data_IF_822181636565
#
_entry.id   IF_822181636565
#
_cell.length_a   1.000
_cell.length_b   1.000
_cell.length_c   1.000
_cell.angle_alpha   90.00
_cell.angle_beta   90.00
_cell.angle_gamma   90.00
#
_symmetry.space_group_name_H-M   'P 1'
#
loop_
_entity.id
_entity.type
_entity.pdbx_description
1 polymer ?
#
# COMPACT_ATOMS: atom_id res chain seq x y z
N UNK A 1 -12.97 63.96 23.08
CA UNK A 1 -13.08 63.13 21.75
C UNK A 1 -14.36 62.25 21.65
N UNK A 2 -15.32 63.08 20.86
CA UNK A 2 -15.20 62.91 19.47
C UNK A 2 -15.77 61.29 18.87
N UNK A 3 -16.89 61.21 18.67
CA UNK A 3 -17.51 60.27 17.45
C UNK A 3 -16.86 59.54 16.13
N UNK A 4 -17.15 58.84 15.52
CA UNK A 4 -18.08 58.11 14.53
C UNK A 4 -18.17 56.83 14.62
N UNK A 5 -19.22 56.39 14.07
CA UNK A 5 -20.30 56.24 13.02
C UNK A 5 -19.55 55.81 11.75
N UNK A 6 -20.97 55.10 11.31
CA UNK A 6 -20.86 54.54 10.00
C UNK A 6 -19.85 53.73 9.12
N UNK A 7 -20.37 53.19 7.91
CA UNK A 7 -21.49 52.38 7.50
C UNK A 7 -21.35 51.48 6.42
N UNK A 8 -22.52 50.17 6.59
CA UNK A 8 -22.98 49.45 5.13
C UNK A 8 -22.13 49.95 3.63
N UNK A 9 -21.66 48.66 3.00
CA UNK A 9 -21.97 49.07 1.46
C UNK A 9 -21.89 47.66 1.11
N UNK A 10 -23.05 47.62 0.58
CA UNK A 10 -23.70 46.48 -0.51
C UNK A 10 -22.75 46.74 -1.39
N UNK A 11 -22.34 46.12 -2.72
CA UNK A 11 -22.34 46.53 -3.91
C UNK A 11 -22.78 45.25 -4.93
N UNK A 12 -24.16 44.93 -5.39
CA UNK A 12 -24.88 44.22 -6.32
C UNK A 12 -24.34 44.60 -7.77
N UNK A 13 -24.40 43.09 -8.47
CA UNK A 13 -24.45 43.30 -10.09
C UNK A 13 -23.29 43.06 -10.86
N UNK A 14 -23.27 42.30 -11.84
CA UNK A 14 -23.11 42.09 -12.88
C UNK A 14 -22.26 40.82 -14.00
N UNK A 15 -23.26 39.63 -14.57
CA UNK A 15 -21.83 38.72 -14.69
C UNK A 15 -21.59 39.43 -16.06
N UNK A 16 -20.64 38.40 -16.61
CA UNK A 16 -19.97 37.92 -17.44
C UNK A 16 -19.35 37.09 -17.59
N UNK A 17 -19.88 35.88 -18.83
CA UNK A 17 -18.90 35.13 -19.38
C UNK A 17 -17.66 35.51 -20.20
N UNK A 18 -16.57 34.54 -19.07
CA UNK A 18 -15.43 34.32 -20.16
C UNK A 18 -15.29 32.71 -19.73
N UNK A 19 -15.64 32.01 -20.96
CA UNK A 19 -15.24 30.80 -21.02
C UNK A 19 -13.36 30.91 -21.30
N UNK A 20 -12.62 30.80 -20.38
CA UNK A 20 -11.22 30.74 -20.69
C UNK A 20 -10.91 28.97 -20.86
N UNK A 21 -11.07 28.50 -21.74
CA UNK A 21 -10.53 27.43 -22.28
C UNK A 21 -9.17 27.05 -21.85
N UNK A 22 -8.76 26.92 -20.92
CA UNK A 22 -7.02 26.85 -20.75
C UNK A 22 -6.76 25.35 -20.86
N UNK A 23 -6.67 25.14 -22.12
CA UNK A 23 -5.80 23.92 -22.41
C UNK A 23 -4.88 23.62 -21.66
N UNK A 24 -4.95 22.95 -21.14
CA UNK A 24 -4.04 22.37 -20.20
C UNK A 24 -3.00 21.37 -20.99
N UNK A 25 -2.24 21.56 -21.23
CA UNK A 25 -0.37 21.15 -21.90
C UNK A 25 -0.30 19.97 -21.26
N UNK A 26 -0.72 18.84 -21.77
CA UNK A 26 -0.43 17.38 -21.26
C UNK A 26 0.29 17.79 -20.48
N UNK A 27 -0.03 17.30 -19.09
CA UNK A 27 1.57 17.29 -18.48
C UNK A 27 1.79 15.70 -17.98
N UNK A 28 3.15 15.40 -18.51
CA UNK A 28 3.92 13.96 -18.02
C UNK A 28 3.13 13.46 -16.74
N UNK A 29 2.73 12.40 -16.56
CA UNK A 29 1.95 11.81 -15.93
C UNK A 29 2.90 11.02 -14.90
N UNK A 30 3.39 11.66 -14.11
CA UNK A 30 3.90 10.38 -12.85
C UNK A 30 3.38 9.43 -12.43
N UNK A 31 2.57 8.59 -12.68
CA UNK A 31 2.39 7.83 -11.53
C UNK A 31 2.36 7.55 -10.34
N UNK A 32 2.49 7.75 -9.52
CA UNK A 32 2.57 6.79 -8.64
C UNK A 32 1.89 5.39 -8.68
N UNK A 33 2.41 4.88 -8.93
CA UNK A 33 2.39 3.29 -9.05
C UNK A 33 2.35 2.87 -8.19
N UNK A 34 1.58 1.94 -7.90
CA UNK A 34 1.97 0.55 -7.31
C UNK A 34 3.29 0.35 -7.68
N UNK A 35 4.32 0.24 -6.71
CA UNK A 35 5.52 0.09 -7.54
C UNK A 35 5.70 -1.04 -8.10
N UNK A 36 5.62 -1.05 -9.74
CA UNK A 36 5.14 -1.61 -10.62
C UNK A 36 7.23 -2.54 -11.05
N UNK A 37 7.07 -3.17 -11.25
CA UNK A 37 8.18 -4.42 -12.49
C UNK A 37 8.33 -3.22 -12.67
N UNK A 38 8.52 -2.32 -12.97
CA UNK A 38 9.04 -1.05 -14.32
C UNK A 38 9.29 0.12 -13.03
N UNK A 39 8.80 0.57 -11.71
CA UNK A 39 9.52 1.33 -10.64
C UNK A 39 10.47 0.73 -9.65
N UNK A 40 11.24 -0.44 -10.13
CA UNK A 40 11.57 -1.22 -8.85
C UNK A 40 13.17 -1.18 -9.51
N UNK A 41 14.13 -1.32 -8.64
CA UNK A 41 15.50 -1.19 -9.32
C UNK A 41 16.00 -2.46 -9.79
N UNK A 42 15.29 -3.40 -9.20
CA UNK A 42 15.72 -4.68 -9.80
C UNK A 42 14.27 -5.49 -9.71
N UNK A 43 13.61 -6.00 -10.66
CA UNK A 43 12.40 -6.30 -10.93
C UNK A 43 12.40 -8.07 -10.71
N UNK A 44 11.80 -8.77 -9.88
CA UNK A 44 11.39 -9.58 -9.43
C UNK A 44 10.47 -10.65 -10.61
N UNK A 45 11.10 -12.05 -10.96
CA UNK A 45 10.11 -12.58 -11.79
C UNK A 45 9.55 -13.45 -10.86
N UNK A 46 8.28 -13.84 -10.96
CA UNK A 46 7.75 -14.54 -9.72
C UNK A 46 7.17 -15.94 -10.72
N UNK A 47 7.21 -16.92 -10.39
CA UNK A 47 6.34 -17.73 -11.06
C UNK A 47 5.74 -19.51 -10.12
N UNK A 48 4.15 -19.10 -10.08
CA UNK A 48 3.73 -19.79 -8.99
C UNK A 48 3.66 -21.09 -9.52
N UNK A 49 3.62 -22.22 -8.74
CA UNK A 49 3.69 -23.68 -9.04
C UNK A 49 2.81 -24.68 -8.74
N UNK A 50 2.27 -25.15 -8.96
CA UNK A 50 1.39 -25.93 -8.57
C UNK A 50 1.62 -27.51 -8.32
N UNK A 51 2.33 -27.34 -7.00
CA UNK A 51 2.62 -29.04 -6.45
C UNK A 51 1.07 -29.33 -6.31
N UNK A 52 0.83 -30.93 -6.27
CA UNK A 52 0.15 -31.69 -6.07
C UNK A 52 -0.86 -31.63 -4.66
N UNK A 53 0.16 -30.03 -3.64
CA UNK A 53 0.01 -30.20 -2.30
C UNK A 53 -1.54 -29.40 -1.92
N UNK A 54 -1.91 -29.40 -1.16
CA UNK A 54 -2.98 -29.01 -0.39
C UNK A 54 -3.06 -28.06 0.49
N UNK A 55 -3.44 -26.48 0.66
CA UNK A 55 -3.71 -25.54 1.16
C UNK A 55 -1.74 -24.75 1.36
N UNK A 56 -0.98 -25.18 -0.25
CA UNK A 56 0.26 -24.68 0.46
C UNK A 56 0.47 -23.73 -1.17
N UNK A 57 0.59 -22.76 -1.48
CA UNK A 57 1.48 -21.62 -3.18
C UNK A 57 2.77 -22.08 -2.86
N UNK A 58 3.34 -22.58 -3.79
CA UNK A 58 4.56 -22.78 -3.86
C UNK A 58 5.09 -21.59 -4.88
N UNK A 59 6.09 -20.85 -4.34
CA UNK A 59 6.64 -19.97 -5.32
C UNK A 59 8.46 -20.16 -5.26
N UNK A 60 8.28 -20.21 -6.74
CA UNK A 60 9.59 -19.97 -7.28
C UNK A 60 10.08 -18.62 -7.57
N UNK A 61 10.76 -17.43 -7.19
CA UNK A 61 10.88 -16.15 -6.80
C UNK A 61 12.84 -16.18 -7.80
N UNK A 62 13.26 -15.12 -8.87
CA UNK A 62 14.03 -15.34 -9.56
C UNK A 62 14.25 -13.83 -9.40
N UNK A 63 15.76 -12.79 -9.45
CA UNK A 63 16.06 -11.70 -9.11
C UNK A 63 16.94 -12.07 -10.84
N UNK A 64 17.38 -11.07 -11.44
CA UNK A 64 18.30 -10.58 -12.57
C UNK A 64 19.69 -9.60 -11.84
N UNK A 65 20.05 -9.47 -10.54
CA UNK A 65 20.75 -8.69 -10.08
C UNK A 65 21.89 -9.64 -9.52
N UNK A 66 23.19 -9.57 -9.39
CA UNK A 66 24.26 -10.74 -8.92
C UNK A 66 24.99 -9.75 -7.54
N UNK A 67 23.67 -8.96 -7.31
CA UNK A 67 24.29 -7.96 -5.74
C UNK A 67 23.79 -9.21 -5.33
N UNK A 68 25.24 -9.51 -4.33
CA UNK A 68 25.12 -10.11 -3.10
C UNK A 68 25.15 -9.12 -1.76
N UNK A 69 23.50 -9.03 -2.03
CA UNK A 69 22.89 -8.13 -1.09
C UNK A 69 22.11 -9.47 0.30
N UNK A 70 21.74 -8.89 1.39
CA UNK A 70 21.15 -9.45 2.65
C UNK A 70 19.80 -9.44 2.70
N UNK A 71 18.96 -8.65 1.59
CA UNK A 71 18.04 -7.73 2.03
C UNK A 71 16.61 -8.50 2.13
N UNK A 72 15.97 -8.60 3.09
CA UNK A 72 14.95 -9.65 3.56
C UNK A 72 13.61 -8.90 2.50
N UNK A 73 13.03 -10.02 2.15
CA UNK A 73 11.43 -9.82 1.37
C UNK A 73 10.68 -10.33 2.26
N UNK A 74 9.20 -9.35 2.29
CA UNK A 74 8.10 -9.92 2.68
C UNK A 74 7.53 -10.02 1.25
N UNK A 75 6.28 -10.97 1.51
CA UNK A 75 5.11 -11.28 0.61
C UNK A 75 3.77 -10.54 0.93
N UNK A 76 2.85 -10.01 0.09
CA UNK A 76 1.72 -9.88 0.06
C UNK A 76 0.79 -10.17 -0.54
N UNK A 77 -0.33 -11.77 -0.38
CA UNK A 77 -1.44 -11.65 -0.80
C UNK A 77 -2.40 -11.09 -0.80
N UNK A 78 -2.44 -10.51 -2.19
CA UNK A 78 -3.61 -8.97 -2.51
C UNK A 78 -5.39 -9.78 -2.87
N UNK A 79 -6.20 -9.80 -2.69
CA UNK A 79 -7.22 -10.14 -2.98
C UNK A 79 -7.66 -9.16 -4.54
N UNK A 80 -7.62 -9.48 -5.66
CA UNK A 80 -7.94 -8.85 -6.99
C UNK A 80 -9.09 -7.84 -6.52
N UNK A 81 -10.37 -8.49 -6.46
CA UNK A 81 -11.76 -7.94 -6.75
C UNK A 81 -11.96 -6.48 -5.51
N UNK A 82 -11.21 -7.16 -4.29
CA UNK A 82 -11.61 -6.07 -3.12
C UNK A 82 -10.47 -5.13 -2.93
N UNK A 83 -8.90 -5.71 -2.86
CA UNK A 83 -7.62 -5.16 -2.85
C UNK A 83 -7.18 -5.49 -1.48
N UNK A 84 -7.83 -6.49 -0.86
CA UNK A 84 -7.63 -6.43 0.66
C UNK A 84 -6.45 -7.53 0.79
N UNK A 85 -5.64 -7.42 1.75
CA UNK A 85 -4.47 -8.47 1.98
C UNK A 85 -5.26 -9.19 2.92
N UNK A 86 -5.12 -10.36 2.26
CA UNK A 86 -5.47 -11.82 2.32
C UNK A 86 -4.24 -12.61 3.19
N UNK A 87 -2.67 -12.68 3.18
CA UNK A 87 -1.67 -12.86 4.14
C UNK A 87 -0.45 -11.48 3.77
N UNK A 88 0.22 -11.59 4.87
CA UNK A 88 1.51 -10.33 4.81
C UNK A 88 2.07 -11.07 5.74
N UNK A 89 3.30 -11.61 5.39
CA UNK A 89 4.43 -12.07 5.73
C UNK A 89 6.06 -11.56 5.43
N UNK A 90 7.23 -12.32 6.40
CA UNK A 90 8.34 -12.48 5.84
C UNK A 90 8.20 -13.34 4.86
N UNK A 91 8.41 -13.76 3.51
CA UNK A 91 8.63 -14.40 2.73
C UNK A 91 10.36 -15.04 2.80
N UNK A 92 11.46 -14.59 2.38
CA UNK A 92 12.78 -14.59 3.06
C UNK A 92 13.86 -13.65 2.45
N UNK A 93 14.95 -13.98 2.36
CA UNK A 93 16.18 -13.45 1.56
C UNK A 93 17.05 -14.47 0.55
N UNK A 94 17.62 -13.54 -0.47
CA UNK A 94 18.10 -14.65 -1.56
C UNK A 94 19.50 -15.24 -1.13
N UNK A 95 20.45 -14.23 -0.01
CA UNK A 95 21.32 -15.19 0.60
C UNK A 95 22.57 -15.46 -0.11
N UNK A 96 22.63 -14.67 -1.24
CA UNK A 96 23.96 -14.77 -2.18
C UNK A 96 23.44 -15.77 -3.76
N UNK A 97 22.06 -16.03 -3.67
CA UNK A 97 22.00 -16.70 -4.28
C UNK A 97 21.30 -15.61 -5.36
N UNK A 98 20.17 -16.60 -6.60
CA UNK A 98 19.54 -14.97 -7.49
C UNK A 98 18.16 -15.97 -7.42
N UNK A 99 17.72 -16.96 -6.71
CA UNK A 99 16.71 -17.89 -6.65
C UNK A 99 16.51 -18.50 -5.28
N UNK A 100 15.13 -18.13 -4.85
CA UNK A 100 14.37 -18.57 -3.37
C UNK A 100 13.07 -19.63 -4.07
N UNK A 101 12.95 -20.75 -3.18
CA UNK A 101 11.89 -21.45 -3.55
C UNK A 101 11.37 -21.39 -2.21
N UNK A 102 9.93 -21.20 -2.15
CA UNK A 102 9.18 -20.85 -0.96
C UNK A 102 7.90 -21.60 -0.84
N UNK A 103 7.12 -22.38 0.10
CA UNK A 103 5.75 -22.25 -0.31
C UNK A 103 4.54 -21.33 1.15
N UNK A 104 4.13 -20.55 0.69
CA UNK A 104 3.01 -20.07 1.23
C UNK A 104 1.96 -20.60 1.94
N UNK A 105 1.69 -20.13 3.13
CA UNK A 105 0.67 -21.23 3.32
C UNK A 105 -0.70 -20.20 3.28
N UNK A 106 -2.06 -21.06 2.69
CA UNK A 106 -3.10 -20.74 2.27
C UNK A 106 -4.02 -20.88 2.36
N UNK A 107 -3.73 -21.64 3.72
CA UNK A 107 -5.10 -22.50 4.58
C UNK A 107 -6.12 -21.52 5.37
N UNK A 108 -5.33 -20.07 5.92
CA UNK A 108 -6.34 -18.82 6.17
C UNK A 108 -7.13 -18.09 5.28
N UNK A 109 -6.70 -18.27 4.02
CA UNK A 109 -7.40 -17.56 2.92
C UNK A 109 -8.66 -18.15 1.97
N UNK A 110 -9.76 -16.83 2.23
CA UNK A 110 -11.10 -17.37 1.80
C UNK A 110 -10.92 -17.68 0.03
N UNK A 111 -12.03 -18.27 -0.69
CA UNK A 111 -12.10 -18.34 -1.70
C UNK A 111 -12.10 -16.37 -2.67
N UNK A 112 -11.43 -16.88 -3.55
CA UNK A 112 -11.37 -15.24 -4.45
C UNK A 112 -10.43 -15.54 -5.52
N UNK A 113 -9.77 -14.24 -5.82
CA UNK A 113 -8.90 -14.46 -7.25
C UNK A 113 -7.74 -13.17 -6.29
N UNK A 114 -6.78 -13.50 -6.75
CA UNK A 114 -5.11 -12.78 -5.74
C UNK A 114 -4.63 -13.04 -6.76
N UNK A 115 -3.40 -11.92 -6.15
CA UNK A 115 -2.73 -11.65 -6.87
C UNK A 115 -0.91 -11.48 -5.37
N UNK A 116 0.00 -12.31 -6.27
CA UNK A 116 1.04 -11.92 -4.80
C UNK A 116 2.37 -10.77 -5.08
N UNK A 117 2.18 -10.35 -4.50
CA UNK A 117 3.17 -9.13 -4.06
C UNK A 117 4.31 -9.44 -3.75
N UNK A 118 5.87 -9.44 -3.92
CA UNK A 118 7.41 -9.67 -3.16
C UNK A 118 7.84 -8.47 -3.59
N UNK A 119 8.36 -8.03 -2.23
CA UNK A 119 9.41 -7.05 -2.00
C UNK A 119 9.89 -6.69 -0.87
N UNK A 120 10.95 -6.13 -1.23
CA UNK A 120 12.11 -5.59 0.07
C UNK A 120 11.59 -4.63 1.37
N UNK A 121 12.02 -5.25 2.15
CA UNK A 121 10.83 -5.02 3.53
C UNK A 121 11.21 -4.06 3.78
N UNK A 122 12.41 -3.19 3.82
CA UNK A 122 13.00 -2.12 4.52
C UNK A 122 12.74 -0.87 3.66
N UNK A 123 12.91 -0.63 2.19
CA UNK A 123 12.55 0.10 1.24
C UNK A 123 11.51 0.38 0.86
N UNK A 124 10.07 -0.97 1.33
CA UNK A 124 8.67 -0.96 0.78
C UNK A 124 9.47 -1.20 -1.07
N UNK A 125 10.20 -2.01 -1.35
CA UNK A 125 10.52 -2.70 -2.62
C UNK A 125 11.07 -1.53 -3.65
N UNK A 126 11.62 -0.66 -2.72
CA UNK A 126 12.26 0.52 -4.17
C UNK A 126 13.71 -0.58 -5.15
N UNK A 127 14.11 -1.24 -4.08
CA UNK A 127 14.96 -2.09 -4.62
C UNK A 127 14.91 -3.65 -5.62
N UNK A 128 13.89 -4.44 -4.44
CA UNK A 128 13.24 -5.55 -5.16
C UNK A 128 11.85 -5.33 -5.56
N UNK A 129 11.21 -5.62 -6.39
CA UNK A 129 9.56 -5.85 -6.25
C UNK A 129 9.38 -6.94 -7.77
N UNK A 130 8.43 -7.80 -7.24
CA UNK A 130 7.43 -8.42 -8.48
C UNK A 130 6.24 -8.38 -7.84
N UNK A 131 4.94 -8.59 -8.93
CA UNK A 131 3.69 -9.25 -8.72
C UNK A 131 3.44 -10.21 -9.84
N UNK A 132 2.91 -11.04 -9.27
CA UNK A 132 2.66 -12.23 -9.88
C UNK A 132 1.09 -11.99 -10.53
N UNK A 133 1.03 -13.10 -11.97
CA UNK A 133 -0.41 -13.01 -12.55
C UNK A 133 -1.15 -13.20 -11.54
N UNK A 134 -2.69 -12.84 -11.90
CA UNK A 134 -3.85 -13.38 -10.89
C UNK A 134 -4.24 -14.81 -11.13
N UNK A 135 -4.42 -15.28 -10.18
CA UNK A 135 -4.62 -16.47 -9.77
C UNK A 135 -5.65 -16.55 -8.54
N UNK A 136 -6.59 -18.18 -8.58
CA UNK A 136 -7.59 -18.39 -7.88
C UNK A 136 -7.38 -18.92 -6.65
N UNK A 137 -8.06 -18.58 -5.59
CA UNK A 137 -7.94 -19.65 -4.47
C UNK A 137 -9.56 -20.04 -4.37
N UNK A 138 -9.92 -21.55 -4.30
CA UNK A 138 -11.25 -21.59 -4.09
C UNK A 138 -10.63 -23.21 -2.80
N UNK A 139 -11.55 -23.44 -2.58
CA UNK A 139 -11.46 -24.52 -1.62
C UNK A 139 -10.28 -25.11 -0.68
N UNK A 140 -9.30 -24.20 -0.37
CA UNK A 140 -8.19 -23.93 0.08
C UNK A 140 -7.11 -24.67 -0.79
N UNK A 141 -6.98 -24.13 -2.00
CA UNK A 141 -6.21 -25.26 -3.58
C UNK A 141 -6.26 -23.40 -4.75
N UNK A 142 -4.94 -23.40 -4.82
CA UNK A 142 -4.62 -22.78 -5.94
C UNK A 142 -5.02 -23.12 -7.45
N UNK A 143 -5.03 -22.19 -8.00
CA UNK A 143 -5.87 -22.38 -9.73
C UNK A 143 -5.06 -21.48 -10.41
N UNK A 144 -4.18 -21.95 -10.93
CA UNK A 144 -4.11 -20.86 -11.90
C UNK A 144 -5.25 -19.78 -13.21
N UNK A 145 -5.22 -18.91 -13.29
CA UNK A 145 -6.31 -18.24 -14.35
C UNK A 145 -5.26 -18.04 -15.51
N UNK A 146 -5.30 -19.30 -16.39
CA UNK A 146 -4.84 -18.79 -17.42
C UNK A 146 -5.23 -17.51 -18.08
N UNK A 147 -4.53 -16.72 -18.38
CA UNK A 147 -4.80 -15.34 -19.71
C UNK A 147 -5.27 -16.07 -20.76
N UNK A 148 -6.57 -16.53 -21.30
CA UNK A 148 -6.26 -16.01 -23.00
C UNK A 148 -5.70 -15.08 -23.17
N UNK A 149 -4.51 -15.51 -24.02
CA UNK A 149 -4.02 -14.78 -25.05
C UNK A 149 -4.83 -14.38 -25.72
N UNK A 150 -5.31 -12.85 -25.75
CA UNK A 150 -5.53 -12.54 -27.18
C UNK A 150 -3.84 -11.80 -28.07
N UNK A 151 -3.98 -12.63 -29.04
CA UNK A 151 -2.94 -13.13 -29.84
C UNK A 151 -2.38 -11.52 -29.68
N UNK A 152 -0.81 -11.79 -29.36
CA UNK A 152 0.01 -11.32 -29.54
C UNK A 152 0.40 -10.29 -30.79
N UNK A 153 0.01 -8.98 -30.56
CA UNK A 153 0.77 -8.20 -32.20
C UNK A 153 2.01 -8.23 -32.16
N UNK A 154 2.49 -8.48 -33.05
CA UNK A 154 3.60 -8.70 -33.62
C UNK A 154 3.63 -7.69 -34.65
N UNK A 155 5.24 -6.76 -34.39
CA UNK A 155 5.32 -5.46 -34.87
C UNK A 155 4.76 -5.19 -36.69
N UNK A 156 4.78 -4.35 -36.74
CA UNK A 156 4.42 -3.82 -38.10
C UNK A 156 3.04 -4.09 -39.64
N UNK A 157 2.49 -3.56 -40.38
CA UNK A 157 3.14 -2.31 -41.02
C UNK A 157 2.46 -1.45 -40.68
N UNK A 158 3.29 -0.32 -41.20
CA UNK A 158 2.84 1.47 -41.50
C UNK A 158 1.58 1.19 -42.26
N UNK A 159 0.45 2.02 -41.86
CA UNK A 159 -0.92 2.06 -42.87
C UNK A 159 -0.83 3.55 -42.99
N UNK A 160 -0.78 4.15 -44.22
CA UNK A 160 -1.01 5.22 -44.67
C UNK A 160 -2.47 5.72 -44.76
N UNK A 161 -3.23 6.94 -43.90
CA UNK A 161 -4.17 8.25 -44.25
C UNK A 161 -4.97 7.19 -45.22
N UNK A 162 -6.01 7.45 -45.00
CA UNK A 162 -7.13 8.29 -45.27
C UNK A 162 -8.84 8.85 -44.37
N UNK A 163 -8.59 10.24 -44.22
CA UNK A 163 -9.23 11.04 -43.95
C UNK A 163 -10.48 10.95 -43.82
N UNK A 164 -11.48 11.20 -42.90
CA UNK A 164 -12.46 12.09 -42.82
C UNK A 164 -12.80 13.03 -41.99
N UNK A 165 -12.68 14.52 -41.78
CA UNK A 165 -12.66 15.19 -40.92
C UNK A 165 -14.14 15.25 -40.56
N UNK A 166 -14.02 14.60 -38.75
CA UNK A 166 -15.36 14.96 -37.88
C UNK A 166 -14.98 15.14 -36.31
N UNK A 167 -14.25 16.29 -36.05
CA UNK A 167 -13.86 16.69 -34.58
C UNK A 167 -14.82 16.39 -33.69
N UNK A 168 -14.82 15.24 -32.92
CA UNK A 168 -15.50 14.97 -31.93
C UNK A 168 -14.27 14.95 -30.87
N UNK A 169 -13.97 15.52 -30.54
CA UNK A 169 -13.09 15.66 -29.50
C UNK A 169 -13.52 14.24 -28.43
N UNK A 170 -12.18 13.38 -28.54
CA UNK A 170 -13.62 11.91 -27.69
C UNK A 170 -12.86 12.17 -25.96
N UNK A 171 -13.87 12.44 -25.42
CA UNK A 171 -13.92 12.87 -24.14
C UNK A 171 -12.95 11.84 -22.94
N UNK A 172 -12.03 12.58 -22.43
CA UNK A 172 -11.23 12.46 -21.27
C UNK A 172 -11.91 12.95 -19.61
N UNK A 173 -11.63 12.00 -18.72
CA UNK A 173 -12.63 12.45 -17.75
C UNK A 173 -13.41 11.81 -17.05
N UNK A 174 -13.71 12.00 -16.50
CA UNK A 174 -14.66 11.32 -15.00
C UNK A 174 -16.38 11.25 -15.76
N UNK A 175 -17.15 9.91 -15.42
CA UNK A 175 -18.62 9.70 -15.59
C UNK A 175 -18.63 8.97 -14.77
N UNK A 176 -20.05 9.47 -13.90
CA UNK A 176 -20.05 8.50 -12.86
C UNK A 176 -19.12 8.16 -12.16
N UNK A 177 -18.80 6.94 -11.41
CA UNK A 177 -17.96 6.51 -11.09
C UNK A 177 -16.43 5.65 -11.86
N UNK A 178 -16.70 5.86 -13.48
CA UNK A 178 -15.54 5.99 -14.06
C UNK A 178 -14.96 6.89 -15.18
N UNK A 179 -13.37 6.66 -15.55
CA UNK A 179 -13.11 7.45 -16.17
C UNK A 179 -12.57 6.73 -17.41
N UNK A 180 -12.42 7.73 -18.46
CA UNK A 180 -12.18 7.54 -19.66
C UNK A 180 -11.74 7.90 -20.46
N UNK A 181 -10.31 8.10 -21.11
CA UNK A 181 -9.39 8.59 -21.68
C UNK A 181 -9.32 7.93 -23.40
N UNK A 182 -9.22 9.27 -23.57
CA UNK A 182 -9.69 9.43 -25.56
C UNK A 182 -11.30 8.80 -25.62
N UNK A 183 -11.99 9.04 -24.97
CA UNK A 183 -13.33 7.76 -25.12
C UNK A 183 -13.45 6.57 -24.49
N UNK A 184 -12.31 5.84 -24.33
CA UNK A 184 -11.76 4.13 -23.79
C UNK A 184 -12.12 4.50 -22.24
N UNK A 185 -13.12 3.61 -21.47
CA UNK A 185 -13.27 3.24 -20.50
C UNK A 185 -11.77 2.79 -19.28
N UNK A 186 -11.30 2.79 -18.54
CA UNK A 186 -10.27 2.55 -18.15
C UNK A 186 -10.60 1.57 -17.11
N UNK A 187 -9.94 0.60 -16.94
CA UNK A 187 -10.28 -1.00 -16.14
C UNK A 187 -8.72 -1.18 -15.24
N UNK A 188 -8.54 -1.73 -14.46
CA UNK A 188 -7.59 -2.21 -13.44
C UNK A 188 -6.29 -1.42 -13.89
N UNK A 189 -6.21 -0.27 -13.26
CA UNK A 189 -5.43 0.78 -13.73
C UNK A 189 -5.36 2.10 -12.54
N UNK A 190 -4.36 2.17 -12.00
CA UNK A 190 -4.36 3.82 -11.70
C UNK A 190 -4.36 4.85 -12.65
N UNK A 191 -4.91 5.69 -12.14
CA UNK A 191 -4.67 7.07 -12.67
C UNK A 191 -4.59 8.21 -11.47
N UNK A 192 -3.73 9.30 -12.40
CA UNK A 192 -3.57 10.48 -11.50
C UNK A 192 -4.60 11.59 -11.91
N UNK A 193 -5.48 12.32 -11.26
CA UNK A 193 -6.33 13.05 -11.69
C UNK A 193 -5.35 14.63 -11.50
N UNK A 194 -4.78 15.41 -11.98
CA UNK A 194 -4.82 16.58 -11.95
C UNK A 194 -5.62 17.60 -11.26
N UNK A 195 -6.79 17.34 -11.76
CA UNK A 195 -7.76 18.62 -10.93
C UNK A 195 -8.20 18.15 -9.59
N UNK A 196 -7.89 16.65 -9.53
CA UNK A 196 -8.25 16.58 -7.55
C UNK A 196 -6.92 16.40 -6.99
N UNK A 197 -5.95 16.47 -7.96
CA UNK A 197 -4.22 16.62 -7.24
C UNK A 197 -4.13 15.05 -6.50
N UNK A 198 -4.80 14.04 -7.17
CA UNK A 198 -4.82 12.66 -6.15
C UNK A 198 -4.67 11.33 -7.22
N UNK A 199 -4.72 10.54 -6.75
CA UNK A 199 -4.66 9.38 -7.22
C UNK A 199 -5.98 8.46 -7.25
N UNK A 200 -6.07 7.34 -8.27
CA UNK A 200 -7.55 6.57 -7.65
C UNK A 200 -7.33 5.52 -8.78
N UNK A 201 -8.02 4.07 -8.38
CA UNK A 201 -7.62 3.12 -8.70
C UNK A 201 -9.23 2.41 -9.40
N UNK A 202 -8.97 2.19 -10.41
CA UNK A 202 -10.45 1.33 -11.26
C UNK A 202 -10.20 0.16 -11.01
N UNK A 203 -11.12 -0.72 -10.77
CA UNK A 203 -10.98 -1.91 -10.99
C UNK A 203 -11.73 -2.59 -12.54
N UNK A 204 -11.82 -3.68 -12.08
CA UNK A 204 -12.28 -4.52 -13.62
C UNK A 204 -13.68 -4.06 -14.24
N UNK A 205 -14.92 -3.38 -13.55
CA UNK A 205 -15.61 -3.00 -14.01
C UNK A 205 -15.63 -1.65 -14.31
N UNK A 206 -14.68 -0.83 -13.95
CA UNK A 206 -13.50 0.62 -14.73
C UNK A 206 -14.58 1.54 -13.81
N UNK A 207 -14.74 0.72 -12.34
CA UNK A 207 -15.36 2.14 -11.43
C UNK A 207 -14.12 2.47 -10.38
N UNK A 208 -13.78 3.42 -9.83
CA UNK A 208 -13.00 3.62 -8.83
C UNK A 208 -13.41 3.32 -7.91
N UNK A 209 -12.57 2.46 -7.21
CA UNK A 209 -12.55 2.10 -5.72
C UNK A 209 -12.34 2.60 -4.41
N UNK A 210 -12.93 2.38 -3.43
CA UNK A 210 -13.27 3.33 -2.52
C UNK A 210 -13.36 2.85 -1.17
N UNK A 211 -13.07 3.36 0.17
CA UNK A 211 -12.99 2.87 1.43
C UNK A 211 -12.35 1.54 1.24
N UNK A 212 -11.82 1.03 0.60
CA UNK A 212 -11.06 -0.11 0.17
C UNK A 212 -9.32 -0.36 0.30
N UNK A 213 -8.90 -1.45 0.32
CA UNK A 213 -7.43 -1.22 -0.10
C UNK A 213 -7.28 -1.35 -1.55
N UNK A 214 -6.33 -1.23 -2.09
CA UNK A 214 -5.53 -1.84 -3.43
C UNK A 214 -4.13 -1.73 -3.08
N UNK A 215 -3.64 -2.92 -3.09
CA UNK A 215 -2.08 -3.63 -2.55
C UNK A 215 -2.30 -2.91 -1.47
N UNK A 216 -0.75 -1.89 -1.17
CA UNK A 216 -0.60 -1.51 -0.31
C UNK A 216 -1.38 0.25 -0.31
N UNK A 217 -2.24 0.37 -0.85
CA UNK A 217 -2.66 1.50 -0.66
C UNK A 217 -4.29 1.59 -0.21
N UNK A 218 -4.36 2.33 0.23
CA UNK A 218 -5.95 3.02 0.60
C UNK A 218 -6.43 3.98 -0.07
N UNK A 219 -7.46 3.44 -0.65
CA UNK A 219 -8.81 4.46 -1.86
C UNK A 219 -9.43 4.97 -0.28
N UNK A 220 -10.11 6.52 0.02
CA UNK A 220 -10.51 7.01 1.00
C UNK A 220 -12.24 6.88 0.08
N UNK A 221 -13.16 7.38 0.82
CA UNK A 221 -14.72 7.76 0.45
C UNK A 221 -14.42 8.85 -0.97
N UNK A 222 -15.31 8.17 -2.11
CA UNK A 222 -14.80 9.29 -3.26
C UNK A 222 -13.47 8.68 -3.81
N UNK A 223 -12.66 7.47 -3.82
CA UNK A 223 -12.14 7.20 -4.37
C UNK A 223 -10.47 7.66 -4.40
N UNK A 224 -10.50 8.89 -3.62
CA UNK A 224 -8.95 9.26 -3.59
C UNK A 224 -8.24 8.42 -2.44
N UNK A 225 -6.99 8.22 -3.59
CA UNK A 225 -5.89 7.40 -2.27
C UNK A 225 -5.81 8.49 -1.33
N UNK A 226 -5.40 7.97 0.26
CA UNK A 226 -5.09 8.35 0.90
C UNK A 226 -3.46 8.42 1.38
N UNK A 227 -3.05 9.64 1.35
CA UNK A 227 -1.44 10.10 2.21
C UNK A 227 -1.32 11.08 3.00
N UNK A 228 0.28 10.73 3.43
CA UNK A 228 0.77 11.46 4.62
C UNK A 228 -0.57 11.32 5.72
N UNK A 229 -1.38 10.39 5.98
CA UNK A 229 -2.66 10.18 6.68
C UNK A 229 -2.82 9.24 7.56
N UNK A 230 -3.19 9.35 8.72
CA UNK A 230 -3.85 8.56 9.15
C UNK A 230 -5.04 7.70 8.70
N UNK A 231 -5.56 6.48 8.38
CA UNK A 231 -6.96 6.25 8.40
C UNK A 231 -7.03 5.38 9.60
N UNK A 232 -8.88 4.91 9.65
CA UNK A 232 -9.26 3.85 10.31
C UNK A 232 -10.05 3.03 9.55
N UNK A 233 -9.65 2.02 9.31
CA UNK A 233 -10.50 0.54 8.38
C UNK A 233 -11.25 0.10 9.22
N UNK A 234 -12.70 0.15 9.16
CA UNK A 234 -13.79 -0.47 9.95
C UNK A 234 -13.95 -1.92 9.61
N UNK A 235 -13.64 -2.65 8.25
CA UNK A 235 -13.46 -4.24 7.84
C UNK A 235 -12.25 -4.88 8.68
N UNK A 236 -11.33 -3.85 9.21
CA UNK A 236 -9.96 -4.64 10.00
C UNK A 236 -10.23 -4.10 11.57
N UNK A 237 -11.13 -2.91 11.75
CA UNK A 237 -11.02 -2.39 13.41
C UNK A 237 -9.95 -1.64 13.79
N UNK A 238 -9.14 -1.38 12.65
CA UNK A 238 -7.77 -1.11 13.21
C UNK A 238 -7.20 0.22 12.50
N UNK A 239 -6.24 1.33 12.68
CA UNK A 239 -5.72 2.41 12.29
C UNK A 239 -4.10 2.03 11.36
N UNK A 240 -4.29 2.46 10.40
CA UNK A 240 -3.08 2.37 10.03
C UNK A 240 -2.61 3.84 9.30
N UNK A 241 -1.44 3.70 8.94
CA UNK A 241 -0.98 4.91 8.95
C UNK A 241 -0.76 5.01 7.55
N UNK A 242 -0.59 6.19 6.16
CA UNK A 242 -0.29 6.07 4.87
C UNK A 242 0.86 7.16 5.01
N UNK A 243 1.75 6.22 4.25
CA UNK A 243 3.27 7.42 4.04
C UNK A 243 2.95 8.67 3.35
N UNK A 244 4.04 8.91 2.60
CA UNK A 244 4.13 10.51 1.57
C UNK A 244 4.06 9.68 0.19
N UNK A 245 4.51 8.32 0.05
CA UNK A 245 4.09 7.98 -0.83
C UNK A 245 2.80 7.15 -1.05
N UNK A 246 1.85 7.51 -0.45
CA UNK A 246 0.83 6.42 -0.07
C UNK A 246 0.51 5.19 0.21
N UNK A 247 1.42 4.26 0.33
CA UNK A 247 1.62 2.92 0.81
C UNK A 247 1.57 2.85 2.63
N UNK A 248 0.97 1.81 3.08
CA UNK A 248 0.93 1.42 3.75
C UNK A 248 2.42 1.99 5.45
N UNK A 249 2.54 2.59 5.95
CA UNK A 249 3.58 1.97 7.10
C UNK A 249 3.67 0.56 7.71
N UNK A 250 4.69 -0.44 7.84
CA UNK A 250 3.98 -1.03 8.65
C UNK A 250 5.94 -1.78 9.65
N UNK A 251 5.88 -2.28 10.83
CA UNK A 251 7.29 -2.24 11.27
C UNK A 251 7.81 -0.95 11.40
N UNK A 252 7.03 0.07 11.61
CA UNK A 252 7.71 1.53 12.34
C UNK A 252 6.86 2.26 13.23
N UNK A 253 7.75 2.94 13.31
CA UNK A 253 7.09 3.95 14.53
C UNK A 253 6.37 5.17 13.43
N UNK A 254 5.05 6.03 14.16
CA UNK A 254 4.88 7.21 13.30
C UNK A 254 4.65 7.70 14.84
N UNK A 255 5.44 8.91 14.90
CA UNK A 255 5.52 9.22 16.22
C UNK A 255 5.38 8.48 17.37
N UNK A 256 4.30 8.61 17.73
CA UNK A 256 4.25 7.69 19.41
C UNK A 256 3.64 6.24 18.77
N UNK A 257 3.56 6.30 17.92
CA UNK A 257 2.68 4.95 17.65
C UNK A 257 3.53 3.77 16.43
N UNK A 258 3.16 2.40 17.08
CA UNK A 258 3.96 1.28 16.13
C UNK A 258 2.97 0.72 15.26
N UNK A 259 2.85 0.54 13.75
CA UNK A 259 2.64 -0.17 13.30
C UNK A 259 3.10 -1.43 12.84
N UNK A 260 2.38 -2.05 13.17
CA UNK A 260 2.92 -3.92 13.20
C UNK A 260 3.07 -4.20 11.74
N UNK A 261 3.46 -5.30 11.93
CA UNK A 261 4.13 -6.20 9.94
C UNK A 261 3.03 -5.90 8.84
N UNK A 262 1.86 -6.57 9.69
CA UNK A 262 0.48 -6.37 8.90
C UNK A 262 -0.58 -4.84 8.89
N UNK A 263 0.38 -3.48 9.02
CA UNK A 263 0.11 -2.46 8.79
C UNK A 263 -0.70 -1.96 9.63
N UNK A 264 -1.10 -2.73 10.31
CA UNK A 264 -2.41 -1.84 11.78
C UNK A 264 -1.22 -1.52 13.52
N UNK A 265 -2.26 -0.66 13.39
CA UNK A 265 -1.66 0.31 14.53
C UNK A 265 -1.75 -0.42 15.98
N UNK A 266 -0.58 -0.94 16.47
CA UNK A 266 -0.39 -1.56 17.78
C UNK A 266 -1.06 -0.80 19.02
N UNK A 267 -1.92 -1.75 19.80
CA UNK A 267 -3.01 -1.21 20.75
C UNK A 267 -3.06 -2.04 21.94
N UNK A 268 -2.54 -1.54 23.21
CA UNK A 268 -2.87 -2.68 24.74
C UNK A 268 -2.14 -3.58 23.99
N UNK A 269 -1.12 -3.68 23.75
CA UNK A 269 0.01 -4.85 23.69
C UNK A 269 1.59 -4.44 23.54
N UNK A 270 2.20 -5.66 23.76
CA UNK A 270 3.42 -5.75 24.04
C UNK A 270 3.89 -5.52 22.32
N UNK A 271 5.33 -5.19 21.82
CA UNK A 271 5.42 -5.34 20.37
C UNK A 271 7.08 -5.17 20.47
N UNK A 272 8.08 -6.14 20.01
CA UNK A 272 9.49 -5.90 19.86
C UNK A 272 9.99 -5.42 18.26
N UNK A 273 10.26 -4.47 18.86
CA UNK A 273 10.92 -3.56 17.76
C UNK A 273 12.60 -4.42 17.21
N UNK A 274 12.82 -4.90 16.25
CA UNK A 274 14.39 -5.43 15.82
C UNK A 274 15.10 -4.63 15.35
N UNK A 275 14.74 -3.42 15.40
CA UNK A 275 15.66 -2.25 14.86
C UNK A 275 16.47 -1.45 16.32
N UNK A 276 15.21 -1.55 17.02
CA UNK A 276 15.79 -1.58 18.41
C UNK A 276 16.23 -2.50 19.51
N UNK A 277 15.95 -3.41 19.06
CA UNK A 277 16.20 -5.07 19.75
C UNK A 277 15.75 -4.76 21.38
N UNK A 278 14.46 -4.09 21.55
CA UNK A 278 13.46 -3.67 22.44
C UNK A 278 12.45 -3.92 22.20
N UNK A 279 11.79 -4.30 23.39
CA UNK A 279 10.38 -4.80 23.80
C UNK A 279 9.50 -3.05 23.94
N UNK A 280 8.43 -3.01 23.96
CA UNK A 280 7.65 -1.70 23.78
C UNK A 280 6.19 -2.20 24.30
N UNK A 281 5.39 -1.29 24.85
CA UNK A 281 4.54 -1.75 25.55
C UNK A 281 3.35 -0.75 24.69
N UNK A 282 2.94 -0.42 23.80
CA UNK A 282 1.68 0.51 23.38
C UNK A 282 -0.10 0.05 24.34
N UNK A 283 -0.25 1.10 24.83
CA UNK A 283 -1.48 1.35 25.58
C UNK A 283 -2.63 1.49 24.42
N UNK A 284 -3.59 1.79 25.55
CA UNK A 284 -5.06 1.52 25.13
C UNK A 284 -5.46 3.15 24.30
N UNK A 285 -4.54 3.82 23.68
CA UNK A 285 -4.63 4.98 23.04
C UNK A 285 -3.54 4.65 22.01
N UNK A 286 -2.68 3.72 21.86
CA UNK A 286 -1.64 3.02 20.96
C UNK A 286 -0.26 3.90 20.54
N UNK A 287 -0.42 4.82 21.77
CA UNK A 287 1.02 5.28 22.06
C UNK A 287 1.75 4.39 22.82
N UNK A 288 2.93 4.62 22.75
CA UNK A 288 3.76 3.81 23.76
C UNK A 288 4.36 4.64 24.81
N UNK A 289 4.13 3.54 26.24
CA UNK A 289 4.26 3.94 27.32
C UNK A 289 5.59 4.22 27.71
N UNK A 290 6.25 4.61 28.63
CA UNK A 290 7.58 5.46 29.28
C UNK A 290 7.26 6.01 30.73
N UNK A 291 8.26 5.69 31.19
CA UNK A 291 8.16 6.02 32.47
C UNK A 291 7.65 5.90 33.59
N UNK A 292 7.08 4.44 32.91
CA UNK A 292 6.16 3.55 33.86
C UNK A 292 5.98 2.14 34.13
N UNK A 293 5.83 1.61 34.79
CA UNK A 293 5.32 0.10 34.93
C UNK A 293 4.35 -0.45 33.86
N UNK A 294 4.12 -1.51 33.65
CA UNK A 294 3.43 -2.37 32.69
C UNK A 294 3.58 -3.79 33.73
N UNK A 295 2.67 -3.95 34.41
CA UNK A 295 2.53 -5.75 35.33
C UNK A 295 3.69 -5.61 35.78
N UNK A 296 4.48 -6.61 35.99
CA UNK A 296 5.83 -6.79 36.80
C UNK A 296 7.52 -5.81 35.81
N UNK A 297 6.81 -5.10 34.40
CA UNK A 297 8.14 -4.59 33.56
C UNK A 297 7.69 -3.16 33.46
N UNK A 298 9.39 -2.68 33.50
CA UNK A 298 9.35 -1.31 33.80
C UNK A 298 9.86 -0.50 32.20
N UNK A 299 9.13 0.68 31.82
CA UNK A 299 9.09 0.76 30.35
C UNK A 299 9.93 2.44 30.67
N UNK A 300 11.09 2.73 30.36
CA UNK A 300 12.15 4.00 30.56
C UNK A 300 11.85 5.62 29.74
N UNK A 301 12.18 6.40 29.64
CA UNK A 301 11.78 7.22 29.36
C UNK A 301 11.64 7.59 27.68
N UNK A 302 12.48 6.56 26.90
CA UNK A 302 11.99 6.46 25.75
C UNK A 302 11.64 5.24 25.29
N UNK A 303 10.33 4.84 25.95
CA UNK A 303 10.05 3.55 26.01
C UNK A 303 10.03 2.05 25.47
N UNK A 304 11.88 2.17 26.12
CA UNK A 304 12.01 0.45 25.86
C UNK A 304 12.04 0.02 27.13
N UNK A 305 12.06 -1.39 26.67
CA UNK A 305 11.52 -2.31 28.56
C UNK A 305 12.99 -1.87 29.32
N UNK A 306 13.01 -2.28 30.70
CA UNK A 306 14.45 -2.17 31.15
C UNK A 306 14.73 -3.53 31.12
N UNK A 307 15.49 -4.01 31.26
CA UNK A 307 16.43 -5.40 31.49
C UNK A 307 18.04 -5.37 31.93
N UNK A 308 17.90 -5.80 32.95
CA UNK A 308 19.68 -6.21 33.88
C UNK A 308 19.97 -4.82 34.42
N UNK A 309 19.58 -4.23 34.60
CA UNK A 309 19.21 -2.71 35.66
C UNK A 309 18.67 -2.18 36.79
N UNK A 310 18.82 -1.14 37.09
CA UNK A 310 17.76 -1.08 38.89
C UNK A 310 16.89 0.83 37.20
N UNK A 311 15.93 0.15 37.69
CA UNK A 311 14.68 1.53 37.23
C UNK A 311 14.58 2.73 37.93
N UNK A 312 14.73 4.12 37.44
CA UNK A 312 15.14 5.34 37.94
C UNK A 312 14.45 5.39 39.61
N UNK A 313 12.93 4.55 40.09
CA UNK A 313 12.09 4.54 41.18
C UNK A 313 13.01 3.41 41.95
N UNK A 314 13.98 2.98 41.58
CA UNK A 314 14.78 2.10 42.79
C UNK A 314 14.91 0.89 42.80
N UNK A 315 14.12 0.06 42.07
CA UNK A 315 13.77 -1.14 42.03
C UNK A 315 14.37 -1.92 40.93
N UNK A 316 14.90 -3.40 40.98
CA UNK A 316 15.99 -4.12 40.11
C UNK A 316 15.00 -5.14 39.22
N UNK A 317 15.31 -5.15 38.22
CA UNK A 317 15.12 -5.90 36.94
C UNK A 317 15.58 -7.11 36.28
N UNK A 318 15.46 -8.47 36.44
CA UNK A 318 16.06 -9.39 35.83
C UNK A 318 16.78 -9.28 34.33
N UNK A 319 17.33 -10.49 33.58
CA UNK A 319 17.50 -10.43 32.52
C UNK A 319 16.59 -10.81 31.30
N UNK A 320 14.94 -10.82 32.14
CA UNK A 320 14.04 -11.18 31.47
C UNK A 320 13.20 -9.28 31.51
N UNK A 321 13.44 -8.88 31.97
CA UNK A 321 13.37 -7.31 32.21
C UNK A 321 12.12 -7.45 33.61
N UNK A 322 11.43 -8.69 33.83
CA UNK A 322 11.29 -8.48 35.40
C UNK A 322 11.51 -8.08 36.90
N UNK A 323 10.77 -7.29 37.29
CA UNK A 323 10.81 -7.01 38.32
C UNK A 323 11.57 -7.94 39.68
N UNK A 324 12.07 -7.89 40.35
CA UNK A 324 13.07 -8.83 40.94
C UNK A 324 12.51 -8.46 42.83
N UNK A 325 11.48 -8.70 43.07
CA UNK A 325 10.77 -8.36 44.60
C UNK A 325 12.47 -8.97 45.92
#
# INVERSE_FOLDING_TARGET
MKNRKMLASSLLAGALLSVGYVASKSTTVHALTDMSVKDTQNPLKITLIQTGEITILSVDLQRSSTTNDNTYLDFDLVNEDTGELASSHTFGRFGGSNRIRQGINILPVKDGNYHLDIYSSDDFGKRYFGRSEVFKISGYKYYPIKKVETPTATETPKQSTNSNSNSNSAQTGWSGSSYYQAGVKVVNQWIFDVQYNSYFYLNASGNYVQNAWSGNYYLKSGGYMAKSEWIYDKNYSSYYYLTSEGSYARNTWVGSYYLKSNGKMAKSEWVYDSSYQSYYYLTSEGSYARNTWIGDYYLKSNGKMAVNERTPDGYKVDGSGKWVK
#
